data_IF_649305279062
#
_entry.id   IF_649305279062
#
_cell.length_a   1.000
_cell.length_b   1.000
_cell.length_c   1.000
_cell.angle_alpha   90.00
_cell.angle_beta   90.00
_cell.angle_gamma   90.00
#
_symmetry.space_group_name_H-M   'P 1'
#
loop_
_entity.id
_entity.type
_entity.pdbx_description
1 polymer ?
#
# COMPACT_ATOMS: atom_id res chain seq x y z
N UNK A 1 2.92 -17.15 11.47
CA UNK A 1 1.80 -17.93 12.68
C UNK A 1 0.64 -18.32 11.53
N UNK A 2 0.04 -18.94 11.77
CA UNK A 2 -1.25 -19.34 10.47
C UNK A 2 -2.35 -18.64 11.55
N UNK A 3 -3.12 -18.00 10.78
CA UNK A 3 -4.14 -17.30 11.04
C UNK A 3 -5.25 -17.46 10.63
N UNK A 4 -5.77 -17.74 9.45
CA UNK A 4 -6.82 -18.56 9.17
C UNK A 4 -7.13 -19.65 8.18
N UNK A 5 -7.60 -20.79 7.89
CA UNK A 5 -7.64 -21.69 7.59
C UNK A 5 -6.48 -22.62 8.23
N UNK A 6 -5.57 -23.90 7.66
CA UNK A 6 -4.91 -24.46 7.65
C UNK A 6 -5.10 -25.80 8.77
N UNK A 7 -6.70 -26.20 8.31
CA UNK A 7 -7.22 -27.24 9.15
C UNK A 7 -7.68 -28.03 7.83
N UNK A 8 -6.45 -28.47 7.03
CA UNK A 8 -7.07 -29.45 5.48
C UNK A 8 -8.02 -28.55 4.39
N UNK A 9 -8.18 -28.75 3.40
CA UNK A 9 -8.57 -28.75 1.81
C UNK A 9 -10.09 -28.96 2.97
N UNK A 10 -11.17 -28.42 2.57
CA UNK A 10 -12.48 -28.40 2.93
C UNK A 10 -13.04 -27.10 2.42
N UNK A 11 -14.52 -27.04 3.06
CA UNK A 11 -15.80 -25.99 3.20
C UNK A 11 -16.22 -25.56 4.13
N UNK A 12 -15.81 -26.49 6.06
CA UNK A 12 -16.19 -25.87 6.59
C UNK A 12 -15.97 -24.33 6.85
N UNK A 13 -16.05 -23.79 8.24
CA UNK A 13 -15.79 -22.63 8.52
C UNK A 13 -14.78 -22.38 8.80
N UNK A 14 -14.01 -23.26 9.39
CA UNK A 14 -12.30 -23.24 9.94
C UNK A 14 -11.59 -23.84 8.38
N UNK A 15 -12.19 -23.86 7.41
CA UNK A 15 -11.65 -24.61 6.37
C UNK A 15 -11.46 -23.87 4.73
N UNK A 16 -10.51 -23.35 4.19
CA UNK A 16 -10.19 -22.73 3.04
C UNK A 16 -10.13 -24.11 1.50
N UNK A 17 -10.35 -23.89 1.07
CA UNK A 17 -10.29 -24.68 -0.50
C UNK A 17 -9.86 -23.35 -2.15
N UNK A 18 -8.23 -23.61 -2.41
CA UNK A 18 -7.94 -22.57 -3.20
C UNK A 18 -7.90 -21.24 -2.76
N UNK A 19 -8.16 -20.71 -1.83
CA UNK A 19 -8.35 -19.43 -1.97
C UNK A 19 -7.15 -18.37 -2.97
N UNK A 20 -8.12 -17.59 -3.47
CA UNK A 20 -7.08 -16.48 -4.53
C UNK A 20 -6.39 -15.33 -4.16
N UNK A 21 -7.27 -14.58 -3.43
CA UNK A 21 -7.30 -13.17 -3.06
C UNK A 21 -7.59 -12.96 -1.75
N UNK A 22 -6.72 -11.80 -0.77
CA UNK A 22 -6.90 -11.73 0.63
C UNK A 22 -6.38 -10.10 0.51
N UNK A 23 -7.35 -9.65 1.61
CA UNK A 23 -6.99 -8.00 2.28
C UNK A 23 -7.18 -8.04 3.58
N UNK A 24 -6.67 -7.10 4.33
CA UNK A 24 -6.48 -7.32 5.81
C UNK A 24 -7.14 -5.50 6.02
N UNK A 25 -8.42 -5.41 6.97
CA UNK A 25 -8.56 -4.22 7.62
C UNK A 25 -7.79 -3.53 8.44
N UNK A 26 -8.29 -2.55 8.95
CA UNK A 26 -7.84 -1.66 9.85
C UNK A 26 -8.02 -2.49 11.39
N UNK A 27 -9.11 -3.49 11.58
CA UNK A 27 -9.39 -3.63 12.47
C UNK A 27 -8.94 -5.67 12.81
N UNK A 28 -8.08 -5.32 12.08
CA UNK A 28 -7.51 -7.21 11.64
C UNK A 28 -8.35 -8.23 11.30
N UNK A 29 -9.22 -7.32 10.36
CA UNK A 29 -10.39 -8.98 9.85
C UNK A 29 -10.06 -8.77 8.25
N UNK A 30 -9.72 -10.04 7.84
CA UNK A 30 -9.25 -10.57 6.71
C UNK A 30 -10.45 -10.71 6.04
N UNK A 31 -10.87 -10.55 4.26
CA UNK A 31 -11.89 -10.89 3.26
C UNK A 31 -10.57 -11.72 2.70
N UNK A 32 -11.22 -12.72 2.39
CA UNK A 32 -10.24 -14.19 1.79
C UNK A 32 -11.05 -14.50 0.46
N UNK A 33 -10.85 -14.87 -0.77
CA UNK A 33 -11.72 -15.05 -1.78
C UNK A 33 -11.01 -16.45 -1.56
N UNK A 34 -12.23 -17.39 -1.46
CA UNK A 34 -12.00 -18.87 -1.12
C UNK A 34 -12.81 -19.79 -2.26
N UNK A 35 -11.60 -19.58 -3.42
CA UNK A 35 -12.15 -19.67 -4.74
C UNK A 35 -13.04 -21.04 -5.35
N UNK A 36 -12.13 -22.08 -4.88
CA UNK A 36 -12.90 -23.58 -5.23
C UNK A 36 -14.34 -23.60 -4.31
N UNK A 37 -14.32 -22.82 -3.15
CA UNK A 37 -15.62 -22.99 -2.04
C UNK A 37 -16.64 -21.79 -2.83
N UNK A 38 -16.64 -21.27 -3.54
CA UNK A 38 -17.51 -20.49 -4.65
C UNK A 38 -17.75 -19.34 -3.42
N UNK A 39 -17.06 -18.72 -2.67
CA UNK A 39 -17.52 -18.04 -1.92
C UNK A 39 -16.29 -17.31 -1.22
N UNK A 40 -16.99 -15.55 -0.28
CA UNK A 40 -15.99 -14.49 0.32
C UNK A 40 -16.52 -15.26 2.21
N UNK A 41 -15.25 -15.25 2.45
CA UNK A 41 -14.95 -15.36 3.97
C UNK A 41 -14.49 -14.31 4.82
N UNK A 42 -15.00 -13.50 5.63
CA UNK A 42 -14.33 -12.25 6.30
C UNK A 42 -13.86 -14.02 7.31
N UNK A 43 -12.95 -12.98 8.25
CA UNK A 43 -12.02 -13.90 9.51
C UNK A 43 -11.60 -13.15 10.01
N UNK A 44 -11.82 -12.77 11.33
CA UNK A 44 -10.72 -12.18 12.40
C UNK A 44 -9.83 -12.32 13.32
N UNK A 45 -8.72 -11.81 13.31
CA UNK A 45 -7.59 -11.86 14.13
C UNK A 45 -8.36 -12.95 15.26
N UNK A 46 -7.59 -14.00 15.35
CA UNK A 46 -7.69 -14.59 16.64
C UNK A 46 -9.23 -15.82 16.65
N UNK A 47 -9.95 -15.51 15.52
CA UNK A 47 -11.03 -16.57 15.12
C UNK A 47 -11.00 -18.03 15.09
N UNK A 48 -11.19 -18.87 15.35
CA UNK A 48 -10.96 -20.26 14.85
C UNK A 48 -11.66 -20.48 13.67
N UNK A 49 -12.88 -19.48 12.96
CA UNK A 49 -13.84 -19.90 12.15
C UNK A 49 -14.33 -18.20 11.09
N UNK A 50 -14.23 -18.65 10.26
CA UNK A 50 -14.66 -17.55 9.13
C UNK A 50 -16.26 -18.04 9.51
N UNK A 51 -16.95 -16.47 8.96
CA UNK A 51 -18.11 -16.18 8.18
C UNK A 51 -17.89 -16.02 6.60
N UNK A 52 -19.10 -16.56 5.84
CA UNK A 52 -19.69 -16.47 4.80
C UNK A 52 -20.07 -15.18 4.50
N UNK A 53 -19.50 -14.36 3.70
CA UNK A 53 -20.24 -12.90 3.81
C UNK A 53 -21.00 -13.07 2.10
N UNK A 54 -20.65 -13.65 1.56
CA UNK A 54 -20.70 -13.63 -0.16
C UNK A 54 -20.74 -14.96 -0.38
N UNK A 55 -22.06 -15.94 -1.44
CA UNK A 55 -21.69 -16.89 -2.27
C UNK A 55 -21.49 -18.25 -0.77
N UNK A 56 -21.28 -19.47 -1.20
CA UNK A 56 -21.32 -20.15 -0.86
C UNK A 56 -22.55 -21.35 -1.12
N UNK A 57 -23.47 -20.94 -1.66
CA UNK A 57 -24.83 -21.33 -2.21
C UNK A 57 -24.37 -22.59 -3.14
N UNK A 58 -23.42 -22.91 -3.27
CA UNK A 58 -22.78 -23.73 -4.63
C UNK A 58 -22.28 -22.65 -5.86
N UNK A 59 -21.56 -23.62 -6.92
CA UNK A 59 -21.35 -22.89 -7.88
C UNK A 59 -22.87 -22.38 -8.49
N UNK A 60 -22.15 -21.09 -9.05
CA UNK A 60 -23.50 -20.48 -9.68
C UNK A 60 -23.58 -19.39 -10.18
N UNK A 61 -24.55 -18.95 -10.87
CA UNK A 61 -24.18 -17.37 -11.66
C UNK A 61 -25.34 -16.32 -11.30
N UNK A 62 -26.42 -16.77 -10.19
CA UNK A 62 -27.22 -15.66 -9.60
C UNK A 62 -26.81 -14.94 -8.90
N UNK A 63 -27.36 -13.79 -8.37
CA UNK A 63 -26.37 -12.63 -7.88
C UNK A 63 -26.18 -12.79 -6.44
N UNK A 64 -26.23 -13.85 -5.55
CA UNK A 64 -26.11 -14.31 -4.61
C UNK A 64 -24.92 -15.56 -4.90
N UNK A 65 -25.16 -15.84 -5.96
CA UNK A 65 -23.51 -17.02 -6.08
C UNK A 65 -22.51 -16.44 -6.99
N UNK A 66 -21.46 -17.92 -6.58
CA UNK A 66 -19.97 -16.90 -7.35
C UNK A 66 -19.52 -18.05 -8.09
N UNK A 67 -18.70 -18.19 -8.82
CA UNK A 67 -17.72 -18.81 -9.49
C UNK A 67 -16.75 -18.55 -9.77
N UNK A 68 -15.75 -19.64 -8.64
CA UNK A 68 -14.56 -19.05 -8.61
C UNK A 68 -13.97 -17.96 -8.83
N UNK A 69 -14.07 -16.83 -8.03
CA UNK A 69 -13.70 -15.71 -7.16
C UNK A 69 -12.42 -15.21 -7.20
N UNK A 70 -12.01 -14.45 -8.20
CA UNK A 70 -10.25 -14.42 -8.55
C UNK A 70 -9.47 -13.65 -6.92
N UNK A 71 -10.42 -12.24 -6.87
CA UNK A 71 -9.93 -10.98 -6.48
C UNK A 71 -11.60 -10.32 -5.82
N UNK A 72 -11.34 -9.55 -5.19
CA UNK A 72 -11.60 -8.19 -4.53
C UNK A 72 -11.06 -7.56 -3.90
N UNK A 73 -11.73 -6.46 -3.11
CA UNK A 73 -11.65 -5.08 -2.96
C UNK A 73 -12.59 -4.14 -2.19
N UNK A 74 -12.38 -3.68 -1.22
CA UNK A 74 -13.60 -2.48 -0.73
C UNK A 74 -13.65 -1.10 -1.38
N UNK A 75 -14.48 -0.99 -1.84
CA UNK A 75 -15.38 0.13 -2.46
C UNK A 75 -15.50 1.19 -1.44
N UNK A 76 -14.74 1.89 -0.63
CA UNK A 76 -15.18 2.86 0.93
C UNK A 76 -16.37 3.50 0.65
N UNK A 77 -16.08 4.50 -0.82
CA UNK A 77 -16.97 5.22 -0.83
C UNK A 77 -18.68 4.89 -1.08
N UNK A 78 -18.09 3.79 -1.47
CA UNK A 78 -20.26 3.31 -1.08
C UNK A 78 -20.23 2.48 -0.37
N UNK A 79 -19.17 1.84 0.56
CA UNK A 79 -19.17 0.74 1.67
C UNK A 79 -19.71 -1.04 1.11
N UNK A 80 -19.08 -1.33 -0.35
CA UNK A 80 -19.14 -2.28 -1.22
C UNK A 80 -18.08 -3.25 -1.22
N UNK A 81 -18.39 -4.14 -1.48
CA UNK A 81 -16.85 -5.05 -2.28
C UNK A 81 -17.15 -5.73 -3.35
N UNK A 82 -16.11 -5.18 -4.48
CA UNK A 82 -16.23 -5.16 -5.80
C UNK A 82 -15.05 -6.57 -6.00
N UNK A 83 -15.87 -7.53 -6.98
CA UNK A 83 -15.44 -8.91 -7.06
C UNK A 83 -15.34 -9.11 -8.08
N UNK A 84 -14.43 -9.84 -8.59
CA UNK A 84 -14.06 -10.37 -9.97
C UNK A 84 -14.92 -11.86 -9.60
N UNK A 85 -15.61 -12.07 -10.27
CA UNK A 85 -16.46 -13.81 -10.25
C UNK A 85 -15.88 -13.75 -11.57
N UNK A 86 -14.25 -14.72 -11.47
CA UNK A 86 -13.92 -15.19 -12.92
C UNK A 86 -14.44 -15.74 -13.48
N UNK A 87 -14.93 -17.05 -13.04
CA UNK A 87 -15.75 -18.51 -13.75
C UNK A 87 -17.39 -18.02 -14.18
N UNK A 88 -17.98 -16.96 -13.81
CA UNK A 88 -19.34 -16.18 -14.59
C UNK A 88 -18.80 -14.87 -15.26
N UNK A 89 -17.24 -14.70 -15.48
CA UNK A 89 -16.55 -14.14 -16.57
C UNK A 89 -17.60 -12.17 -15.92
N UNK A 90 -17.60 -11.76 -14.85
CA UNK A 90 -18.46 -10.74 -14.35
C UNK A 90 -17.57 -9.67 -13.79
N UNK A 91 -18.15 -8.41 -13.36
CA UNK A 91 -17.24 -7.81 -12.29
C UNK A 91 -18.66 -7.50 -11.29
N UNK A 92 -18.95 -7.90 -10.01
CA UNK A 92 -20.04 -7.68 -9.50
C UNK A 92 -19.86 -6.50 -8.26
N UNK A 93 -20.46 -5.79 -7.94
CA UNK A 93 -20.61 -5.02 -6.60
C UNK A 93 -21.38 -5.06 -5.73
N UNK A 94 -21.11 -5.22 -4.47
CA UNK A 94 -21.95 -5.67 -3.21
C UNK A 94 -21.80 -4.79 -2.29
N UNK A 95 -22.81 -4.31 -1.99
CA UNK A 95 -23.04 -3.89 -0.40
C UNK A 95 -23.21 -4.36 0.68
N UNK A 96 -21.95 -3.62 1.63
CA UNK A 96 -21.91 -4.17 3.07
C UNK A 96 -22.61 -3.35 3.66
N UNK A 97 -23.75 -2.46 3.36
CA UNK A 97 -24.46 -1.78 4.01
C UNK A 97 -26.02 -2.26 4.18
N UNK A 98 -26.61 -2.35 5.67
CA UNK A 98 -27.16 -3.79 6.26
C UNK A 98 -28.84 -3.90 5.59
N UNK A 99 -29.35 -4.97 5.82
CA UNK A 99 -30.63 -5.58 5.89
C UNK A 99 -31.22 -5.41 4.01
N UNK A 100 -30.35 -4.90 3.59
CA UNK A 100 -31.07 -5.41 2.02
C UNK A 100 -29.73 -5.41 0.81
N UNK A 101 -29.61 -6.48 0.21
CA UNK A 101 -28.11 -7.03 0.14
C UNK A 101 -28.67 -6.74 -1.66
N UNK A 102 -27.91 -5.76 -2.02
CA UNK A 102 -27.91 -5.10 -3.45
C UNK A 102 -26.62 -5.48 -4.13
N UNK A 103 -26.53 -6.36 -5.08
CA UNK A 103 -25.77 -6.90 -5.61
C UNK A 103 -25.75 -6.39 -6.85
N UNK A 104 -24.70 -5.44 -7.83
CA UNK A 104 -25.07 -4.79 -9.45
C UNK A 104 -23.70 -5.24 -9.46
N UNK A 105 -24.27 -5.44 -10.89
CA UNK A 105 -23.38 -6.17 -12.29
C UNK A 105 -22.34 -5.08 -12.72
N UNK A 106 -20.95 -4.77 -12.17
CA UNK A 106 -20.42 -3.92 -12.83
C UNK A 106 -20.15 -4.07 -14.54
N UNK A 107 -19.94 -5.25 -14.82
CA UNK A 107 -18.92 -5.62 -15.91
C UNK A 107 -19.49 -7.19 -16.72
N UNK A 108 -19.32 -7.32 -17.85
CA UNK A 108 -19.66 -8.74 -18.16
C UNK A 108 -18.43 -8.85 -19.83
N UNK A 109 -18.52 -10.35 -19.61
CA UNK A 109 -17.60 -10.43 -20.68
C UNK A 109 -16.52 -10.28 -20.28
N UNK A 110 -15.90 -10.40 -18.76
CA UNK A 110 -14.47 -10.09 -19.16
C UNK A 110 -14.17 -11.36 -18.16
N UNK A 111 -12.79 -11.45 -18.77
CA UNK A 111 -12.05 -13.12 -17.80
C UNK A 111 -10.96 -12.20 -16.68
N UNK A 112 -11.71 -12.13 -15.82
CA UNK A 112 -11.31 -10.98 -14.38
C UNK A 112 -10.21 -11.57 -13.72
N UNK A 113 -8.98 -11.63 -13.56
CA UNK A 113 -8.00 -11.98 -12.51
C UNK A 113 -7.54 -11.33 -11.27
N UNK A 114 -7.67 -9.71 -12.01
CA UNK A 114 -6.74 -9.21 -10.77
C UNK A 114 -7.91 -7.75 -11.19
N UNK A 115 -8.28 -6.52 -9.92
CA UNK A 115 -8.79 -5.48 -9.11
C UNK A 115 -7.96 -4.70 -9.18
N UNK A 116 -8.54 -2.81 -9.39
CA UNK A 116 -7.74 -2.33 -8.32
C UNK A 116 -9.15 -0.78 -9.00
N UNK A 117 -9.33 -0.09 -7.74
CA UNK A 117 -9.74 0.94 -7.74
C UNK A 117 -8.86 2.49 -6.94
N UNK A 118 -9.31 3.32 -8.41
CA UNK A 118 -8.34 4.72 -7.78
C UNK A 118 -8.92 5.59 -7.31
N UNK A 119 -9.05 6.74 -6.73
CA UNK A 119 -9.49 7.85 -6.14
C UNK A 119 -10.56 8.17 -7.31
N UNK A 120 -10.12 8.46 -8.35
CA UNK A 120 -11.52 8.79 -9.31
C UNK A 120 -12.75 8.17 -9.59
N UNK A 121 -12.91 6.74 -8.99
CA UNK A 121 -13.30 5.56 -9.27
C UNK A 121 -13.61 5.27 -10.57
N UNK A 122 -12.54 5.17 -11.48
CA UNK A 122 -12.10 3.84 -12.60
C UNK A 122 -11.38 3.07 -11.62
N UNK A 123 -12.20 1.86 -12.33
CA UNK A 123 -12.13 0.21 -11.87
C UNK A 123 -10.84 -0.07 -12.60
N UNK A 124 -9.90 -0.74 -12.71
CA UNK A 124 -8.73 -1.35 -13.49
C UNK A 124 -8.99 -2.62 -13.41
N UNK A 125 -8.59 -3.33 -14.78
CA UNK A 125 -9.10 -5.22 -14.24
C UNK A 125 -8.33 -5.37 -14.87
N UNK A 126 -7.31 -6.62 -15.01
CA UNK A 126 -6.83 -7.32 -15.70
C UNK A 126 -7.78 -8.68 -16.55
N UNK A 127 -7.75 -8.57 -17.72
CA UNK A 127 -8.58 -9.31 -18.50
C UNK A 127 -7.54 -10.45 -19.32
N UNK A 128 -7.16 -11.26 -18.28
CA UNK A 128 -5.98 -12.65 -18.74
C UNK A 128 -7.06 -13.39 -20.43
N UNK A 129 -7.72 -13.48 -20.72
CA UNK A 129 -8.43 -13.78 -22.11
C UNK A 129 -7.94 -12.62 -23.21
N UNK A 130 -8.11 -11.50 -22.65
CA UNK A 130 -7.76 -10.40 -23.74
C UNK A 130 -5.99 -9.96 -23.61
N UNK A 131 -5.53 -10.41 -22.82
CA UNK A 131 -3.79 -10.34 -22.71
C UNK A 131 -4.19 -8.62 -22.08
N UNK A 132 -4.77 -8.17 -21.33
CA UNK A 132 -4.91 -6.75 -21.87
C UNK A 132 -5.17 -6.31 -19.75
N UNK A 133 -4.91 -5.23 -19.58
CA UNK A 133 -5.61 -4.27 -18.77
C UNK A 133 -6.88 -3.64 -19.06
N UNK A 134 -7.65 -3.84 -18.44
CA UNK A 134 -8.42 -2.72 -18.72
C UNK A 134 -9.25 -1.30 -18.03
N UNK A 135 -9.55 -0.18 -18.35
CA UNK A 135 -9.64 1.10 -17.12
C UNK A 135 -11.84 1.13 -17.49
N UNK A 136 -12.18 0.96 -16.61
CA UNK A 136 -13.28 1.10 -16.72
C UNK A 136 -14.38 2.59 -15.51
N UNK A 137 -14.71 3.35 -15.87
CA UNK A 137 -15.10 4.78 -14.83
C UNK A 137 -16.43 4.15 -14.28
N UNK A 138 -16.57 4.07 -13.18
CA UNK A 138 -18.36 3.36 -12.56
C UNK A 138 -19.25 3.79 -12.95
N UNK A 139 -20.10 3.29 -13.54
CA UNK A 139 -21.24 4.14 -14.29
C UNK A 139 -21.28 4.87 -15.56
N UNK A 140 -20.02 4.89 -16.07
CA UNK A 140 -20.17 5.38 -17.70
C UNK A 140 -20.34 3.88 -18.08
N UNK A 141 -20.36 4.12 -19.65
CA UNK A 141 -20.45 2.81 -20.62
C UNK A 141 -19.03 2.46 -21.00
N UNK A 142 -18.58 3.59 -21.20
CA UNK A 142 -16.88 3.42 -22.10
C UNK A 142 -16.22 2.50 -21.32
N UNK A 143 -15.35 1.20 -21.78
CA UNK A 143 -14.44 0.80 -21.46
C UNK A 143 -12.58 0.80 -21.82
N UNK A 144 -11.59 1.12 -21.54
CA UNK A 144 -10.63 1.36 -22.54
C UNK A 144 -9.41 0.16 -22.03
N UNK A 145 -8.40 0.16 -22.93
CA UNK A 145 -7.09 -0.66 -22.81
C UNK A 145 -6.18 0.34 -22.63
N UNK A 146 -5.55 -0.18 -21.15
CA UNK A 146 -4.78 0.96 -21.11
C UNK A 146 -2.80 0.38 -20.57
N UNK A 147 -2.82 -1.23 -20.68
CA UNK A 147 -2.20 -1.71 -20.97
C UNK A 147 -2.50 -3.10 -21.03
N UNK A 148 -0.85 -3.47 -22.29
CA UNK A 148 -1.24 -5.10 -23.32
C UNK A 148 -2.53 -4.40 -24.57
N UNK A 149 -3.20 -5.60 -24.68
CA UNK A 149 -3.86 -5.46 -25.39
C UNK A 149 -3.91 -6.07 -27.15
N UNK A 150 -2.40 -5.86 -27.10
CA UNK A 150 -1.60 -6.18 -29.17
C UNK A 150 -1.31 -7.59 -28.84
N UNK A 151 -1.97 -8.53 -28.32
CA UNK A 151 -2.06 -9.75 -28.34
C UNK A 151 -0.77 -10.51 -27.24
N UNK A 152 -1.14 -11.99 -27.23
CA UNK A 152 -0.16 -12.46 -26.27
C UNK A 152 0.86 -12.41 -26.95
N UNK A 153 2.20 -12.00 -25.79
CA UNK A 153 3.29 -12.05 -26.18
C UNK A 153 4.31 -11.33 -25.42
N UNK A 154 5.74 -11.14 -25.79
CA UNK A 154 6.67 -10.94 -24.38
C UNK A 154 6.87 -9.60 -24.85
N UNK A 155 6.42 -8.75 -26.05
CA UNK A 155 7.41 -7.20 -26.34
C UNK A 155 6.80 -6.50 -25.10
N UNK A 156 7.18 -5.51 -24.96
CA UNK A 156 7.00 -4.16 -24.12
C UNK A 156 5.68 -3.83 -24.57
N UNK A 157 4.80 -3.44 -25.69
CA UNK A 157 3.29 -3.57 -25.13
C UNK A 157 2.31 -4.40 -25.40
N UNK A 158 2.99 -5.89 -25.21
CA UNK A 158 2.34 -7.20 -25.17
C UNK A 158 2.22 -7.64 -23.45
N UNK A 159 1.74 -8.23 -23.22
CA UNK A 159 1.15 -9.16 -21.84
C UNK A 159 1.30 -10.70 -22.47
N UNK A 160 1.02 -11.63 -21.49
CA UNK A 160 0.61 -12.77 -21.57
C UNK A 160 0.36 -13.30 -20.20
N UNK A 161 -0.95 -13.36 -19.92
CA UNK A 161 -2.12 -14.26 -18.81
C UNK A 161 -2.10 -13.03 -18.33
N UNK A 162 -2.21 -11.76 -17.76
CA UNK A 162 -1.98 -10.40 -16.94
C UNK A 162 -2.78 -11.12 -15.75
N UNK A 163 -2.20 -11.44 -14.83
CA UNK A 163 -3.17 -11.92 -12.97
C UNK A 163 -3.54 -10.49 -12.32
N UNK A 164 -2.55 -10.04 -11.46
CA UNK A 164 -3.19 -9.15 -10.45
C UNK A 164 -2.32 -7.52 -11.51
N UNK A 165 -3.00 -6.90 -10.61
CA UNK A 165 -2.43 -5.02 -10.76
C UNK A 165 -2.39 -4.28 -9.85
N UNK A 166 -1.45 -3.30 -9.79
CA UNK A 166 -1.67 -2.52 -9.15
C UNK A 166 -1.34 -1.19 -9.90
N UNK A 167 -1.78 0.28 -9.14
CA UNK A 167 -2.40 1.27 -10.07
C UNK A 167 -2.17 2.76 -8.56
N UNK A 168 -0.66 2.98 -8.89
CA UNK A 168 -0.44 4.35 -8.60
C UNK A 168 -1.44 5.35 -8.11
N UNK A 169 -1.05 6.52 -7.90
CA UNK A 169 -1.17 7.95 -7.91
C UNK A 169 -1.28 8.53 -9.16
N UNK A 170 0.20 8.27 -9.48
CA UNK A 170 0.72 9.13 -11.10
C UNK A 170 -0.78 8.21 -12.04
N UNK A 171 -1.43 7.26 -12.18
CA UNK A 171 -2.15 6.05 -12.95
C UNK A 171 -0.93 5.17 -13.60
N UNK A 172 -0.25 5.01 -13.10
CA UNK A 172 0.62 3.74 -13.45
C UNK A 172 -0.03 2.52 -13.13
N UNK A 173 0.61 2.33 -14.24
CA UNK A 173 -0.40 0.60 -14.01
C UNK A 173 0.57 -0.52 -13.93
N UNK A 174 1.08 -0.96 -12.75
CA UNK A 174 1.99 -2.06 -12.39
C UNK A 174 1.03 -3.75 -12.80
N UNK A 175 1.42 -4.66 -13.64
CA UNK A 175 0.84 -5.51 -13.82
C UNK A 175 1.85 -7.16 -13.72
N UNK A 176 1.24 -7.91 -12.58
CA UNK A 176 1.71 -9.27 -12.77
C UNK A 176 1.93 -10.17 -14.22
N UNK A 177 2.42 -9.79 -15.13
CA UNK A 177 2.62 -10.38 -16.52
C UNK A 177 2.94 -12.18 -16.24
N UNK A 178 2.27 -12.71 -15.17
CA UNK A 178 2.46 -14.38 -15.03
C UNK A 178 2.81 -15.08 -15.73
N UNK A 179 2.70 -15.22 -16.99
CA UNK A 179 3.37 -16.05 -17.71
C UNK A 179 5.12 -15.42 -18.65
N UNK A 180 5.19 -14.41 -18.99
CA UNK A 180 5.96 -13.92 -19.16
C UNK A 180 7.37 -13.82 -17.73
N UNK A 181 6.96 -14.03 -16.62
CA UNK A 181 7.42 -14.10 -15.29
C UNK A 181 8.53 -12.90 -15.51
N UNK A 182 7.88 -11.81 -15.47
CA UNK A 182 7.70 -10.56 -14.96
C UNK A 182 6.54 -9.32 -14.60
N UNK A 183 7.20 -8.51 -13.80
CA UNK A 183 6.26 -7.55 -13.43
C UNK A 183 6.47 -6.25 -14.37
N UNK A 184 5.30 -5.91 -15.33
CA UNK A 184 5.71 -5.13 -16.03
C UNK A 184 4.71 -3.19 -16.08
N UNK A 185 5.29 -2.11 -15.68
CA UNK A 185 5.05 -0.83 -15.32
C UNK A 185 4.65 0.11 -16.78
N UNK A 186 2.91 0.30 -16.74
CA UNK A 186 3.03 1.52 -17.71
C UNK A 186 2.89 2.96 -16.98
N UNK A 187 3.83 3.43 -17.76
CA UNK A 187 3.26 4.94 -17.06
C UNK A 187 1.61 5.11 -17.37
N UNK A 188 1.18 6.28 -17.16
CA UNK A 188 -0.21 6.92 -17.56
C UNK A 188 -0.50 7.45 -19.42
N UNK A 189 -1.16 6.62 -20.25
CA UNK A 189 -1.05 6.67 -21.32
C UNK A 189 -0.20 6.37 -22.15
N UNK A 190 1.05 6.04 -21.20
CA UNK A 190 1.98 5.34 -22.42
C UNK A 190 1.81 3.84 -23.16
N UNK A 191 2.09 3.57 -24.64
CA UNK A 191 2.25 2.51 -25.30
C UNK A 191 3.05 1.13 -25.23
N UNK A 192 3.94 1.80 -24.26
CA UNK A 192 4.46 0.77 -24.24
C UNK A 192 4.86 0.40 -22.78
N UNK A 193 5.03 -0.54 -21.85
CA UNK A 193 5.48 -0.92 -20.70
C UNK A 193 7.04 -0.90 -20.39
N UNK A 194 7.80 -1.14 -19.10
CA UNK A 194 8.80 -0.92 -18.90
C UNK A 194 8.64 -2.24 -17.85
N UNK A 195 9.83 -3.22 -17.70
CA UNK A 195 10.12 -4.16 -17.07
C UNK A 195 10.40 -3.50 -15.70
N UNK A 196 9.80 -3.42 -14.76
CA UNK A 196 9.20 -3.27 -13.12
C UNK A 196 10.49 -4.03 -12.24
N UNK A 197 9.90 -5.49 -12.55
CA UNK A 197 10.96 -6.71 -11.51
C UNK A 197 10.66 -8.03 -11.93
N UNK A 198 11.69 -8.44 -12.08
CA UNK A 198 11.82 -9.91 -13.21
C UNK A 198 12.70 -10.01 -14.49
N UNK A 199 11.89 -10.53 -15.11
CA UNK A 199 12.63 -10.38 -16.65
C UNK A 199 13.57 -11.38 -17.32
N UNK A 200 14.35 -11.50 -16.36
CA UNK A 200 15.34 -12.47 -16.17
C UNK A 200 14.71 -13.81 -16.67
N UNK A 201 13.59 -14.40 -17.08
CA UNK A 201 13.44 -15.53 -17.63
C UNK A 201 12.50 -15.87 -16.31
N UNK A 202 12.21 -17.24 -16.02
CA UNK A 202 11.80 -17.96 -15.09
C UNK A 202 12.86 -18.42 -14.26
N UNK A 203 12.65 -18.55 -13.15
CA UNK A 203 13.46 -18.89 -11.63
C UNK A 203 13.38 -18.35 -10.17
N UNK A 204 14.60 -18.82 -9.37
CA UNK A 204 14.91 -18.33 -8.23
C UNK A 204 15.82 -17.40 -8.06
N UNK A 205 16.61 -17.48 -8.79
CA UNK A 205 17.73 -16.24 -8.64
C UNK A 205 17.08 -14.96 -8.04
N UNK A 206 17.73 -13.98 -7.35
CA UNK A 206 17.38 -12.71 -7.23
C UNK A 206 16.78 -11.74 -8.11
N UNK A 207 16.98 -12.05 -9.48
CA UNK A 207 16.93 -11.17 -10.68
C UNK A 207 15.77 -11.53 -11.55
N UNK A 208 15.15 -12.85 -11.17
CA UNK A 208 13.94 -13.83 -11.23
C UNK A 208 12.99 -13.88 -10.56
N UNK A 209 11.84 -13.58 -11.24
CA UNK A 209 10.73 -14.31 -11.12
C UNK A 209 10.02 -15.26 -11.41
N UNK A 210 9.40 -16.45 -11.07
CA UNK A 210 8.47 -17.48 -11.57
C UNK A 210 7.05 -17.32 -10.63
N UNK A 211 6.25 -16.95 -12.23
CA UNK A 211 4.66 -16.72 -12.02
C UNK A 211 4.22 -15.86 -11.40
N UNK A 212 4.55 -14.35 -11.30
CA UNK A 212 4.40 -13.31 -10.75
C UNK A 212 2.42 -13.30 -10.31
N UNK A 213 1.81 -13.33 -9.09
CA UNK A 213 1.14 -13.32 -8.49
C UNK A 213 0.26 -11.90 -7.90
N UNK A 214 -0.06 -11.75 -6.81
CA UNK A 214 -0.48 -10.10 -6.02
C UNK A 214 0.83 -9.60 -6.11
N UNK A 215 0.96 -8.29 -6.68
CA UNK A 215 1.80 -7.43 -6.25
C UNK A 215 1.15 -6.39 -5.75
N UNK A 216 1.92 -5.74 -5.10
CA UNK A 216 1.76 -4.23 -4.04
C UNK A 216 3.34 -3.25 -4.42
N UNK A 217 2.70 -1.84 -4.24
CA UNK A 217 3.37 -1.15 -4.97
C UNK A 217 3.46 0.47 -3.51
N UNK A 218 4.12 0.26 -2.75
CA UNK A 218 4.61 0.98 -1.60
C UNK A 218 4.35 2.64 -1.96
N UNK A 219 5.18 3.65 -1.22
CA UNK A 219 5.03 5.21 -1.52
C UNK A 219 6.46 5.17 -1.75
N UNK A 220 7.24 4.48 -1.52
CA UNK A 220 8.40 4.99 -2.35
C UNK A 220 9.24 4.24 -3.57
N UNK A 221 8.16 3.50 -4.40
CA UNK A 221 7.87 2.96 -5.65
C UNK A 221 8.36 1.34 -5.16
N UNK A 222 8.36 1.08 -3.97
CA UNK A 222 8.88 -0.42 -3.71
C UNK A 222 7.80 -1.13 -3.91
N UNK A 223 7.88 -2.43 -5.35
CA UNK A 223 7.40 -3.60 -5.84
C UNK A 223 7.32 -4.89 -4.44
N UNK A 224 6.53 -5.24 -3.91
CA UNK A 224 6.40 -6.67 -3.09
C UNK A 224 5.77 -7.33 -4.56
N UNK A 225 6.04 -8.60 -4.69
CA UNK A 225 5.51 -9.20 -5.33
C UNK A 225 5.13 -10.67 -4.97
N UNK A 226 4.15 -11.60 -4.89
CA UNK A 226 4.19 -13.27 -4.30
C UNK A 226 4.66 -13.74 -5.81
N UNK A 227 5.63 -14.73 -6.02
CA UNK A 227 6.26 -15.52 -6.99
C UNK A 227 5.91 -16.55 -6.66
N UNK A 228 4.59 -17.17 -7.04
CA UNK A 228 4.18 -18.13 -7.14
C UNK A 228 5.11 -19.75 -7.28
N UNK A 229 5.94 -19.47 -8.30
CA UNK A 229 6.39 -20.74 -9.06
C UNK A 229 7.93 -20.53 -8.02
N UNK A 230 8.34 -19.97 -7.22
CA UNK A 230 9.29 -19.82 -6.69
C UNK A 230 8.95 -19.46 -4.58
N UNK A 231 7.88 -19.78 -4.42
CA UNK A 231 7.40 -20.21 -3.45
C UNK A 231 7.83 -19.25 -1.96
N UNK A 232 7.75 -18.02 -2.52
CA UNK A 232 7.74 -16.92 -1.96
C UNK A 232 7.78 -15.09 -2.39
N UNK A 233 7.34 -14.61 -1.08
CA UNK A 233 7.45 -12.97 -1.36
C UNK A 233 8.44 -12.17 -1.51
N UNK A 234 9.06 -11.23 -2.39
CA UNK A 234 10.03 -10.30 -2.34
C UNK A 234 9.36 -9.12 -3.06
N UNK A 235 10.98 -8.39 -2.18
CA UNK A 235 10.42 -6.64 -2.84
C UNK A 235 11.11 -6.51 -3.69
N UNK A 236 11.08 -5.39 -4.13
CA UNK A 236 12.18 -4.87 -5.18
C UNK A 236 12.17 -3.35 -5.58
N UNK A 237 13.04 -2.27 -4.11
CA UNK A 237 12.89 -1.03 -4.77
C UNK A 237 12.86 -0.38 -5.93
N UNK A 238 12.93 0.64 -5.90
CA UNK A 238 12.76 1.60 -6.99
C UNK A 238 14.07 1.20 -8.14
N UNK A 239 13.98 1.35 -9.35
CA UNK A 239 15.51 1.34 -9.85
C UNK A 239 16.41 0.11 -9.38
N UNK A 240 15.71 -1.11 -8.64
CA UNK A 240 16.62 -2.13 -7.98
C UNK A 240 17.43 -2.96 -9.50
N UNK A 241 18.14 -3.69 -9.71
CA UNK A 241 18.75 -4.26 -10.70
C UNK A 241 18.11 -6.49 -10.20
N UNK A 242 17.56 -5.94 -8.95
CA UNK A 242 17.69 -7.56 -7.70
C UNK A 242 16.46 -7.30 -7.15
N UNK A 243 15.59 -8.09 -6.64
CA UNK A 243 14.55 -7.80 -5.12
C UNK A 243 15.54 -8.92 -4.21
N UNK A 244 14.78 -8.75 -2.96
CA UNK A 244 15.05 -9.46 -2.12
C UNK A 244 13.75 -10.02 -1.64
N UNK A 245 14.08 -11.12 -0.90
CA UNK A 245 13.41 -12.38 -0.34
C UNK A 245 12.55 -11.59 0.91
N UNK A 246 11.53 -11.45 1.17
CA UNK A 246 10.98 -10.77 2.20
C UNK A 246 9.96 -11.87 3.09
N UNK A 247 9.91 -13.09 2.27
CA UNK A 247 8.96 -14.67 2.94
C UNK A 247 9.02 -15.37 2.10
N UNK A 248 8.71 -16.54 2.96
CA UNK A 248 9.51 -18.00 2.36
C UNK A 248 10.96 -17.76 2.66
N UNK A 249 11.33 -19.28 1.90
CA UNK A 249 12.71 -19.85 1.83
C UNK A 249 13.08 -20.39 0.34
N UNK A 250 12.41 -19.95 -0.93
CA UNK A 250 12.51 -20.40 -2.24
C UNK A 250 12.20 -21.86 -2.59
N UNK A 251 11.56 -22.20 -1.12
CA UNK A 251 11.37 -24.06 -1.16
C UNK A 251 9.95 -24.11 -1.24
N UNK A 252 9.41 -25.69 -1.74
CA UNK A 252 8.24 -25.35 -1.32
C UNK A 252 7.97 -26.06 0.26
N UNK A 253 6.95 -25.65 0.99
CA UNK A 253 6.64 -26.46 1.89
C UNK A 253 5.57 -26.10 3.23
N UNK A 254 5.69 -26.32 4.28
CA UNK A 254 4.40 -26.45 5.15
C UNK A 254 4.83 -25.90 6.54
N UNK A 255 6.23 -25.90 6.95
CA UNK A 255 6.72 -25.01 8.13
C UNK A 255 5.96 -23.60 8.46
N UNK A 256 6.75 -22.83 9.70
CA UNK A 256 5.83 -21.76 10.12
C UNK A 256 6.33 -20.52 8.58
N UNK A 257 8.06 -20.99 8.32
CA UNK A 257 8.38 -19.63 7.62
C UNK A 257 8.22 -20.58 5.94
N UNK A 258 7.34 -21.37 5.63
CA UNK A 258 7.44 -21.97 3.99
C UNK A 258 6.21 -21.68 3.61
N UNK A 259 6.16 -21.75 2.37
CA UNK A 259 5.38 -21.62 1.56
C UNK A 259 5.13 -22.50 0.58
N UNK A 260 3.91 -22.64 -0.40
CA UNK A 260 3.22 -23.54 -1.18
C UNK A 260 2.78 -22.96 -1.91
N UNK A 261 3.48 -22.02 -3.06
CA UNK A 261 2.57 -21.21 -3.88
C UNK A 261 1.75 -19.77 -3.25
N UNK A 262 2.62 -19.24 -2.80
CA UNK A 262 1.78 -17.95 -2.53
C UNK A 262 1.09 -17.27 -3.58
N UNK A 263 -0.16 -17.04 -3.29
CA UNK A 263 -1.05 -16.12 -4.97
C UNK A 263 -1.50 -14.47 -4.22
N UNK A 264 -1.95 -14.43 -2.72
CA UNK A 264 -1.93 -13.11 -2.18
C UNK A 264 -1.40 -13.11 -1.02
N UNK A 265 -1.35 -11.57 -0.92
CA UNK A 265 -0.43 -10.95 0.23
C UNK A 265 -1.78 -9.75 0.77
N UNK A 266 -1.23 -9.40 2.06
CA UNK A 266 -2.13 -7.95 2.22
C UNK A 266 -0.95 -7.73 3.49
N UNK A 267 -0.76 -5.96 3.82
CA UNK A 267 -0.13 -5.59 5.04
C UNK A 267 -1.34 -5.42 5.67
N UNK A 268 -1.18 -5.17 7.50
CA UNK A 268 -2.05 -4.40 8.07
C UNK A 268 -0.79 -3.17 8.50
N UNK A 269 -1.26 -1.94 9.24
CA UNK A 269 -1.24 -0.62 9.81
C UNK A 269 0.49 -0.66 10.20
N UNK A 270 0.47 -2.05 11.23
CA UNK A 270 1.72 -2.19 11.98
C UNK A 270 2.71 -2.66 11.03
N UNK A 271 2.93 -2.95 9.83
CA UNK A 271 3.57 -3.70 9.20
C UNK A 271 3.93 -4.87 8.42
N UNK A 272 3.17 -5.93 9.17
CA UNK A 272 2.93 -7.04 9.56
C UNK A 272 2.26 -7.66 7.93
N UNK A 273 3.29 -8.69 7.69
CA UNK A 273 2.74 -8.84 6.21
C UNK A 273 1.67 -10.61 6.22
N UNK A 274 0.28 -10.76 6.11
CA UNK A 274 -0.36 -11.57 5.42
C UNK A 274 -0.42 -12.20 4.68
N UNK A 275 0.25 -13.58 4.49
CA UNK A 275 0.90 -14.56 2.96
C UNK A 275 -0.41 -15.33 2.88
N UNK A 276 -1.28 -15.87 1.86
CA UNK A 276 -2.36 -16.54 1.25
C UNK A 276 -1.26 -17.62 0.34
N UNK A 277 -1.19 -18.72 1.75
CA UNK A 277 -0.79 -19.93 1.35
C UNK A 277 -1.36 -20.88 0.58
N UNK A 278 -1.36 -20.65 -0.85
CA UNK A 278 -2.63 -21.49 -1.31
C UNK A 278 -2.39 -22.82 -1.57
N UNK A 279 -1.70 -23.39 -1.85
CA UNK A 279 -1.31 -24.84 -1.97
C UNK A 279 -1.34 -25.43 -0.61
N UNK A 280 -1.62 -24.75 0.51
CA UNK A 280 -1.93 -25.03 1.73
C UNK A 280 -2.74 -24.93 2.83
N UNK A 281 -3.61 -24.12 2.09
CA UNK A 281 -5.27 -24.06 2.54
C UNK A 281 -4.66 -23.02 3.79
N UNK A 282 -3.86 -22.04 3.25
CA UNK A 282 -3.75 -21.01 5.33
C UNK A 282 -3.48 -19.62 4.98
N UNK A 283 -3.57 -18.98 5.66
CA UNK A 283 -3.12 -17.93 5.80
C UNK A 283 -2.23 -17.67 6.74
N UNK A 284 -0.74 -17.00 6.56
CA UNK A 284 0.26 -17.27 7.51
C UNK A 284 0.58 -15.37 7.81
N UNK A 285 0.57 -14.83 9.04
CA UNK A 285 1.46 -13.76 9.38
C UNK A 285 2.37 -13.94 9.77
N UNK A 286 3.19 -12.91 9.20
CA UNK A 286 4.95 -12.49 9.04
C UNK A 286 4.96 -11.23 9.73
N UNK A 287 5.58 -10.74 10.87
CA UNK A 287 6.68 -9.64 11.78
C UNK A 287 7.24 -9.61 10.58
N UNK A 288 7.66 -8.62 9.92
CA UNK A 288 9.04 -7.63 9.12
C UNK A 288 9.75 -7.23 10.02
N UNK A 289 11.12 -7.76 10.18
CA UNK A 289 11.96 -7.65 11.23
C UNK A 289 12.69 -5.93 11.61
N UNK A 290 11.64 -5.17 9.99
CA UNK A 290 12.22 -3.76 10.09
C UNK A 290 11.15 -2.96 9.01
N UNK A 291 10.29 -2.24 10.26
CA UNK A 291 8.94 -1.48 10.10
C UNK A 291 9.26 -0.68 8.92
N UNK A 292 10.58 -0.30 8.80
CA UNK A 292 11.07 0.88 7.83
C UNK A 292 10.90 0.10 6.63
N UNK A 293 11.29 -1.07 6.37
CA UNK A 293 11.28 -1.86 4.65
C UNK A 293 9.60 -1.70 4.09
N UNK A 294 8.50 -1.14 4.75
CA UNK A 294 7.20 -0.83 3.77
C UNK A 294 6.67 -0.12 4.28
N UNK A 295 6.74 1.00 3.58
CA UNK A 295 6.19 2.38 3.47
C UNK A 295 4.86 2.88 2.61
N UNK A 296 3.53 1.97 3.29
CA UNK A 296 2.94 1.86 3.03
C UNK A 296 2.36 2.52 2.37
N UNK A 297 1.50 2.93 0.98
CA UNK A 297 0.86 4.03 0.53
C UNK A 297 -0.57 4.13 1.61
N UNK A 298 -1.15 5.61 2.35
CA UNK A 298 -2.24 5.34 3.13
C UNK A 298 -3.35 4.12 2.63
N UNK A 299 -3.38 3.17 3.34
CA UNK A 299 -4.54 2.15 3.17
C UNK A 299 -5.10 2.80 2.78
N UNK A 300 -5.94 2.50 0.77
CA UNK A 300 -6.73 3.44 -0.01
C UNK A 300 -8.18 2.86 1.21
N UNK A 301 -8.16 3.75 2.25
CA UNK A 301 -8.84 4.67 2.40
C UNK A 301 -8.43 6.05 1.36
N UNK A 302 -9.16 5.88 0.58
CA UNK A 302 -9.43 7.30 -0.64
C UNK A 302 -9.79 8.24 -0.18
N UNK A 303 -9.60 9.39 -0.01
CA UNK A 303 -9.58 10.33 1.22
C UNK A 303 -11.33 10.99 1.33
N UNK A 304 -11.15 11.28 2.63
CA UNK A 304 -12.60 12.00 2.77
C UNK A 304 -12.10 13.25 2.56
N UNK A 305 -13.59 14.38 1.71
CA UNK A 305 -13.33 15.87 2.27
C UNK A 305 -14.18 15.84 3.35
N UNK A 306 -13.73 16.27 4.36
CA UNK A 306 -14.66 16.85 5.46
C UNK A 306 -15.67 17.86 4.75
N UNK A 307 -16.64 17.77 5.20
CA UNK A 307 -17.91 18.66 4.29
C UNK A 307 -17.45 20.45 5.12
N UNK A 308 -16.71 21.14 4.16
CA UNK A 308 -17.27 22.93 4.09
C UNK A 308 -16.79 23.17 2.56
N UNK A 309 -18.14 24.05 2.91
CA UNK A 309 -18.33 24.77 1.29
C UNK A 309 -17.07 26.12 0.98
N UNK A 310 -16.36 26.00 -0.26
CA UNK A 310 -16.09 26.61 -0.98
C UNK A 310 -17.37 27.46 -1.66
N UNK A 311 -17.55 28.35 -1.63
CA UNK A 311 -17.90 29.77 -2.59
C UNK A 311 -17.31 29.50 -3.97
N UNK A 312 -18.26 29.13 -4.78
CA UNK A 312 -17.68 29.63 -6.28
C UNK A 312 -17.31 31.03 -6.67
N UNK A 313 -16.55 31.61 -7.58
CA UNK A 313 -16.01 32.34 -7.86
C UNK A 313 -15.67 32.34 -9.52
N UNK A 314 -16.72 32.78 -10.35
CA UNK A 314 -16.52 32.43 -11.97
C UNK A 314 -15.17 32.69 -12.85
N UNK A 315 -15.03 31.70 -13.34
CA UNK A 315 -14.03 32.00 -14.53
C UNK A 315 -14.21 33.04 -16.02
N UNK A 316 -13.05 33.71 -15.92
CA UNK A 316 -12.55 34.47 -16.81
C UNK A 316 -11.40 34.07 -18.16
N UNK A 317 -11.42 33.56 -18.95
CA UNK A 317 -10.77 33.93 -19.98
C UNK A 317 -9.03 33.75 -20.51
N UNK A 318 -8.35 32.92 -21.33
CA UNK A 318 -7.28 32.98 -22.05
C UNK A 318 -6.04 31.81 -21.32
N UNK A 319 -5.38 31.38 -21.82
CA UNK A 319 -4.33 30.14 -21.89
C UNK A 319 -2.78 31.23 -21.86
N UNK A 320 -1.98 30.68 -20.55
CA UNK A 320 -0.84 29.86 -21.49
C UNK A 320 -0.24 28.94 -20.05
N UNK A 321 1.12 28.70 -20.35
CA UNK A 321 2.40 27.95 -20.07
C UNK A 321 2.38 27.09 -19.21
N UNK A 322 3.64 26.15 -19.26
CA UNK A 322 4.24 25.31 -19.08
C UNK A 322 3.77 25.23 -17.03
N UNK A 323 2.95 24.44 -16.62
CA UNK A 323 2.74 24.22 -15.14
C UNK A 323 3.75 23.21 -14.43
N UNK A 324 4.14 24.07 -13.70
CA UNK A 324 5.80 23.50 -13.10
C UNK A 324 4.77 23.19 -11.58
N UNK A 325 3.60 23.50 -11.29
CA UNK A 325 3.36 23.12 -9.83
C UNK A 325 2.85 21.91 -9.22
N UNK A 326 3.36 20.96 -10.18
CA UNK A 326 2.86 19.27 -9.75
C UNK A 326 3.63 20.10 -7.98
N UNK A 327 3.09 20.30 -6.90
CA UNK A 327 3.64 20.07 -5.97
C UNK A 327 3.09 18.27 -4.99
N UNK A 328 4.51 17.72 -4.73
CA UNK A 328 4.33 16.37 -4.65
C UNK A 328 4.96 16.14 -2.93
N UNK A 329 4.08 15.44 -2.31
CA UNK A 329 3.54 15.24 -1.06
C UNK A 329 4.37 13.78 -0.56
N UNK A 330 5.15 14.05 0.27
CA UNK A 330 6.03 12.38 0.92
C UNK A 330 5.21 12.34 2.62
N UNK A 331 5.17 11.33 3.25
CA UNK A 331 4.58 11.52 4.08
C UNK A 331 5.64 10.53 4.79
N UNK A 332 5.35 10.88 6.49
CA UNK A 332 5.73 10.02 7.70
C UNK A 332 4.96 9.86 8.90
N UNK A 333 5.08 8.52 9.60
CA UNK A 333 4.07 8.41 10.23
C UNK A 333 4.56 7.66 11.54
N UNK A 334 4.68 8.00 13.06
CA UNK A 334 5.31 7.58 13.93
C UNK A 334 4.95 7.73 15.24
N UNK A 335 5.00 7.37 16.55
CA UNK A 335 4.02 7.35 17.68
C UNK A 335 5.51 7.19 18.58
N UNK A 336 4.93 8.56 19.38
CA UNK A 336 5.61 9.13 20.23
C UNK A 336 5.35 8.08 21.73
N UNK A 337 6.85 7.26 22.61
CA UNK A 337 5.93 6.61 23.49
C UNK A 337 7.13 6.82 24.48
N UNK A 338 6.82 6.49 26.13
CA UNK A 338 7.86 6.45 27.19
C UNK A 338 9.11 5.83 27.03
N UNK A 339 9.41 5.36 25.89
CA UNK A 339 10.69 4.83 25.59
C UNK A 339 11.41 5.47 24.55
N UNK A 340 11.03 6.38 23.90
CA UNK A 340 11.33 7.32 22.58
C UNK A 340 12.40 8.23 23.23
N UNK A 341 13.55 8.40 22.97
CA UNK A 341 14.51 9.30 22.94
C UNK A 341 14.44 10.65 23.68
N UNK A 342 14.73 11.11 24.45
CA UNK A 342 14.45 12.54 24.86
C UNK A 342 15.35 13.28 24.73
N UNK A 343 15.39 15.18 24.64
CA UNK A 343 16.05 16.21 24.25
C UNK A 343 15.54 17.27 25.08
N UNK A 344 16.27 18.29 25.50
CA UNK A 344 16.25 19.49 26.13
C UNK A 344 15.47 20.45 24.80
N UNK A 345 14.20 20.90 24.58
CA UNK A 345 13.09 21.61 24.20
C UNK A 345 14.04 23.17 24.40
N UNK A 346 14.24 24.01 23.52
CA UNK A 346 14.70 25.42 23.65
C UNK A 346 14.77 26.09 25.20
N UNK A 347 16.04 25.27 25.81
CA UNK A 347 16.31 24.94 27.27
C UNK A 347 15.36 24.92 28.53
N UNK A 348 14.07 24.44 27.97
CA UNK A 348 12.74 24.15 28.90
C UNK A 348 13.44 22.83 29.76
N UNK A 349 12.99 22.98 30.87
CA UNK A 349 13.02 21.74 32.02
C UNK A 349 11.71 21.08 31.52
N UNK A 350 11.85 20.04 31.57
CA UNK A 350 10.62 18.64 31.06
C UNK A 350 11.07 17.34 30.41
N UNK A 351 10.44 16.88 30.14
CA UNK A 351 10.60 15.46 29.21
C UNK A 351 10.02 15.49 28.08
N UNK A 352 10.87 15.88 27.00
CA UNK A 352 10.34 15.80 25.49
C UNK A 352 10.82 14.24 24.66
N UNK A 353 9.36 13.62 25.00
CA UNK A 353 9.94 12.48 23.66
C UNK A 353 10.42 13.01 22.17
N UNK A 354 11.04 12.74 21.31
CA UNK A 354 11.33 13.06 20.04
C UNK A 354 11.11 11.71 19.38
N UNK A 355 11.31 12.20 18.12
CA UNK A 355 11.49 10.91 16.85
C UNK A 355 12.29 11.87 15.61
N UNK A 356 12.69 11.65 15.35
CA UNK A 356 14.34 11.64 14.40
C UNK A 356 14.08 11.13 12.85
N UNK A 357 13.71 11.91 11.61
CA UNK A 357 13.29 11.87 10.40
C UNK A 357 14.23 12.11 9.54
N UNK A 358 15.30 11.28 9.28
CA UNK A 358 15.99 11.08 7.64
C UNK A 358 15.39 12.06 6.61
N UNK A 359 15.75 13.05 6.24
CA UNK A 359 15.07 14.03 4.97
C UNK A 359 16.19 13.80 4.33
N UNK A 360 15.87 13.47 2.45
CA UNK A 360 16.83 13.14 1.90
C UNK A 360 16.44 13.82 1.00
N UNK A 361 16.88 15.17 -0.11
CA UNK A 361 15.88 15.50 -1.22
C UNK A 361 16.53 15.20 -2.15
N UNK A 362 15.83 14.80 -3.31
CA UNK A 362 16.16 14.35 -4.75
C UNK A 362 16.00 15.75 -5.33
N UNK A 363 15.60 16.79 -5.28
CA UNK A 363 15.77 18.10 -6.05
C UNK A 363 15.62 19.22 -5.18
N UNK A 364 17.16 20.04 -5.81
CA UNK A 364 16.61 21.68 -4.64
C UNK A 364 15.63 21.80 -5.12
N UNK A 365 15.12 22.64 -3.66
CA UNK A 365 14.36 23.64 -3.76
C UNK A 365 13.29 23.32 -2.55
N UNK A 366 12.31 24.25 -2.63
CA UNK A 366 11.56 24.85 -1.43
C UNK A 366 10.90 23.61 -0.90
N UNK A 367 10.83 23.08 0.20
CA UNK A 367 9.95 22.33 0.66
C UNK A 367 9.02 22.73 2.33
N UNK A 368 7.64 22.15 2.35
CA UNK A 368 7.24 22.62 3.39
C UNK A 368 7.20 21.39 4.36
N UNK A 369 7.20 21.25 5.63
CA UNK A 369 6.86 20.20 6.50
C UNK A 369 5.74 20.43 7.50
N UNK A 370 4.83 19.77 7.56
CA UNK A 370 3.20 20.21 8.39
C UNK A 370 3.28 18.46 9.33
N UNK A 371 3.30 19.04 10.38
CA UNK A 371 2.32 17.77 11.00
C UNK A 371 0.95 17.41 11.02
N UNK A 372 0.24 16.28 11.29
CA UNK A 372 -0.76 16.38 11.75
C UNK A 372 -0.61 15.34 12.81
N UNK A 373 -1.42 15.67 14.24
CA UNK A 373 -1.38 14.88 15.14
C UNK A 373 -2.85 15.75 16.26
N UNK A 374 -2.55 14.59 17.24
CA UNK A 374 -3.98 15.29 18.25
C UNK A 374 -3.78 15.46 19.86
N UNK A 375 -1.55 15.96 19.35
CA UNK A 375 -1.04 16.49 20.17
C UNK A 375 -0.50 17.79 19.76
N UNK A 376 -0.31 18.76 20.17
CA UNK A 376 0.28 19.93 20.22
C UNK A 376 2.03 19.52 20.03
N UNK A 377 2.41 19.83 18.37
CA UNK A 377 3.60 19.29 18.25
C UNK A 377 4.39 20.32 17.61
N UNK A 378 5.97 20.27 17.74
CA UNK A 378 6.99 21.19 17.60
C UNK A 378 7.85 20.14 16.47
N UNK A 379 8.58 20.77 15.64
CA UNK A 379 9.14 20.92 14.74
C UNK A 379 10.57 21.21 14.62
N UNK A 380 11.60 20.78 14.31
CA UNK A 380 12.91 21.65 14.35
C UNK A 380 13.79 20.81 12.87
N UNK A 381 14.11 21.35 12.33
CA UNK A 381 15.28 20.84 11.09
C UNK A 381 16.64 21.09 11.13
N UNK A 382 17.30 19.88 11.06
CA UNK A 382 18.81 19.83 11.02
C UNK A 382 19.67 19.99 9.92
N UNK A 383 20.68 20.47 9.78
CA UNK A 383 21.87 19.55 8.60
C UNK A 383 22.45 18.26 9.16
N UNK A 384 22.73 17.33 8.57
CA UNK A 384 23.22 16.24 9.49
C UNK A 384 24.56 16.28 9.92
N UNK A 385 24.84 15.98 11.19
CA UNK A 385 24.26 15.07 11.99
C UNK A 385 23.19 15.83 13.21
N UNK A 386 22.29 16.02 13.68
CA UNK A 386 22.10 15.55 15.07
C UNK A 386 22.34 15.49 16.05
N UNK A 387 22.45 16.30 17.00
CA UNK A 387 23.19 15.70 18.17
C UNK A 387 22.17 16.27 19.47
N UNK A 388 21.38 15.41 20.35
CA UNK A 388 20.16 16.09 21.11
C UNK A 388 21.21 16.17 22.39
N UNK A 389 22.41 16.59 22.74
CA UNK A 389 23.21 17.25 23.80
C UNK A 389 23.39 18.61 23.31
N UNK A 390 23.41 18.58 22.09
CA UNK A 390 23.68 20.23 21.82
C UNK A 390 22.54 20.59 20.87
N UNK A 391 21.67 21.16 21.04
CA UNK A 391 20.14 20.86 20.12
C UNK A 391 20.65 22.11 19.43
N UNK A 392 21.04 22.86 19.45
CA UNK A 392 21.48 24.80 18.32
C UNK A 392 22.64 24.14 17.76
N UNK A 393 23.04 23.03 17.86
CA UNK A 393 24.40 22.37 16.63
C UNK A 393 23.42 22.28 15.36
N UNK A 394 23.81 22.95 13.91
CA UNK A 394 23.34 22.11 12.90
C UNK A 394 21.95 22.70 12.73
N UNK A 395 21.26 23.34 13.69
CA UNK A 395 19.48 23.80 13.89
C UNK A 395 20.05 24.96 12.22
N UNK A 396 18.93 24.33 10.98
CA UNK A 396 18.70 24.87 10.77
C UNK A 396 17.48 25.94 10.73
N UNK A 397 16.21 25.32 10.81
CA UNK A 397 15.15 26.36 11.20
C UNK A 397 14.14 25.20 12.37
N UNK A 398 13.40 26.09 12.98
CA UNK A 398 12.35 25.62 14.33
C UNK A 398 10.88 25.86 13.62
N UNK A 399 9.72 25.23 14.00
CA UNK A 399 8.46 25.87 14.00
C UNK A 399 8.07 25.01 15.15
N UNK A 400 6.53 26.32 15.68
CA UNK A 400 5.68 25.74 16.21
C UNK A 400 3.95 25.78 15.80
N UNK A 401 2.80 25.93 16.50
CA UNK A 401 1.70 26.07 15.86
C UNK A 401 1.92 27.43 14.76
N UNK A 402 1.44 27.90 14.10
CA UNK A 402 1.53 28.85 13.09
C UNK A 402 1.14 30.36 13.84
N UNK A 403 1.38 30.70 14.76
CA UNK A 403 1.48 32.09 15.86
C UNK A 403 -0.38 32.11 15.46
N UNK A 404 -1.23 31.12 15.26
CA UNK A 404 -2.75 31.21 15.78
C UNK A 404 -2.92 30.28 16.01
N UNK A 405 -3.44 30.22 17.68
CA UNK A 405 -3.97 29.71 18.70
C UNK A 405 -5.02 28.13 18.21
N UNK A 406 -5.00 28.09 17.25
CA UNK A 406 -5.86 27.25 16.49
C UNK A 406 -5.65 25.94 16.29
N UNK A 407 -4.32 25.58 16.00
CA UNK A 407 -3.92 24.58 15.19
C UNK A 407 -2.73 24.24 15.90
N UNK A 408 -3.29 23.06 16.72
CA UNK A 408 -2.04 22.07 17.65
C UNK A 408 -0.56 21.75 16.53
N UNK A 409 -0.51 22.05 15.51
CA UNK A 409 0.52 21.79 14.15
C UNK A 409 1.51 22.53 13.75
N UNK A 410 2.94 21.94 13.92
CA UNK A 410 3.94 22.91 13.36
C UNK A 410 3.97 22.71 11.75
N UNK A 411 4.56 24.04 11.47
CA UNK A 411 4.27 24.10 9.48
C UNK A 411 5.66 24.60 9.38
N UNK A 412 6.63 24.13 8.86
CA UNK A 412 8.51 24.52 8.80
C UNK A 412 8.53 25.04 7.07
N UNK A 413 8.81 26.32 6.96
CA UNK A 413 9.01 25.95 5.25
C UNK A 413 10.79 25.81 5.25
N UNK A 414 11.90 25.46 4.34
CA UNK A 414 12.87 25.84 3.84
C UNK A 414 13.42 25.26 2.89
N UNK A 415 14.48 25.71 2.30
CA UNK A 415 15.40 25.34 1.20
C UNK A 415 16.11 23.96 1.34
N UNK A 416 15.64 23.14 0.35
CA UNK A 416 17.07 21.66 0.78
C UNK A 416 17.55 21.60 -0.67
N UNK A 417 18.90 20.91 -0.37
CA UNK A 417 19.78 20.88 -1.12
C UNK A 417 19.95 19.46 -1.71
N UNK A 418 19.94 19.02 -3.04
CA UNK A 418 20.19 17.67 -3.55
C UNK A 418 21.39 16.95 -2.84
N UNK A 419 21.76 15.81 -2.25
CA UNK A 419 22.91 15.23 -1.95
C UNK A 419 23.22 16.02 -0.76
N UNK A 420 22.33 16.22 0.02
CA UNK A 420 22.88 16.79 1.63
C UNK A 420 21.23 15.84 2.13
N UNK A 421 22.10 15.52 3.37
CA UNK A 421 20.99 14.97 4.20
C UNK A 421 20.92 15.76 5.42
N UNK A 422 19.71 15.81 5.85
CA UNK A 422 18.70 16.62 6.81
C UNK A 422 18.33 16.07 7.50
N UNK A 423 17.98 16.32 9.28
CA UNK A 423 17.24 15.39 10.13
C UNK A 423 15.94 16.34 10.25
N UNK A 424 15.08 16.14 10.25
CA UNK A 424 13.29 16.45 10.61
C UNK A 424 13.11 16.01 12.24
N UNK A 425 13.25 16.58 13.67
CA UNK A 425 12.51 16.14 15.04
C UNK A 425 11.44 16.60 14.88
N UNK A 426 10.38 15.17 15.15
CA UNK A 426 9.07 15.79 15.14
C UNK A 426 9.17 15.66 16.93
N UNK A 427 8.55 16.43 17.97
CA UNK A 427 8.48 16.26 19.30
C UNK A 427 7.05 16.80 19.42
N UNK A 428 6.63 17.03 20.79
CA UNK A 428 5.55 17.98 20.87
C UNK A 428 5.96 19.21 21.72
N UNK A 429 4.62 19.69 22.29
CA UNK A 429 5.10 21.08 22.74
C UNK A 429 4.64 21.29 24.27
N UNK A 430 3.89 20.15 24.90
CA UNK A 430 3.80 20.13 26.39
C UNK A 430 4.75 18.68 26.90
N UNK A 431 5.33 18.77 27.70
CA UNK A 431 6.53 17.47 28.53
C UNK A 431 5.06 16.85 29.16
N UNK A 432 6.04 15.39 28.90
CA UNK A 432 5.75 14.11 28.94
C UNK A 432 4.47 13.75 28.47
N UNK A 433 3.85 14.34 27.02
CA UNK A 433 2.77 13.73 26.30
C UNK A 433 3.61 13.00 24.97
N UNK A 434 2.88 11.81 24.88
CA UNK A 434 3.14 10.54 24.17
C UNK A 434 1.63 10.30 23.12
N UNK A 435 2.12 9.72 21.89
CA UNK A 435 0.95 9.33 21.20
C UNK A 435 1.29 9.54 19.44
N UNK A 436 0.66 9.37 18.82
CA UNK A 436 0.65 9.06 17.44
C UNK A 436 0.84 10.36 16.23
N UNK A 437 1.62 10.67 15.66
CA UNK A 437 1.75 11.34 14.54
C UNK A 437 1.74 11.41 13.57
N UNK A 438 1.96 12.13 12.28
CA UNK A 438 2.44 11.91 10.94
C UNK A 438 3.05 13.38 10.18
N UNK A 439 3.59 13.36 9.42
CA UNK A 439 4.83 14.88 9.06
C UNK A 439 4.52 14.55 7.18
N UNK A 440 3.59 15.67 6.80
CA UNK A 440 3.93 15.49 5.54
C UNK A 440 4.76 16.98 5.24
N UNK A 441 5.62 16.34 4.25
CA UNK A 441 6.48 17.35 3.19
C UNK A 441 6.34 17.20 2.20
N UNK A 442 5.87 18.57 1.38
CA UNK A 442 5.36 19.17 0.52
C UNK A 442 6.31 20.21 -0.38
N UNK A 443 6.74 19.60 -1.78
CA UNK A 443 8.05 20.39 -2.26
C UNK A 443 7.58 19.95 -3.61
N UNK A 444 8.54 20.81 -4.69
CA UNK A 444 8.86 20.22 -6.04
C UNK A 444 8.86 18.63 -6.43
N UNK A 445 9.65 17.75 -5.40
CA UNK A 445 9.51 16.18 -5.95
C UNK A 445 9.39 15.66 -4.58
N UNK A 446 8.97 14.34 -4.75
CA UNK A 446 8.99 13.84 -3.01
C UNK A 446 10.45 13.38 -2.57
N UNK A 447 10.37 13.60 -1.51
CA UNK A 447 11.48 13.87 -0.54
C UNK A 447 11.53 12.50 -0.26
N UNK A 448 12.77 11.88 0.67
CA UNK A 448 13.02 10.28 1.24
C UNK A 448 12.63 10.87 2.81
N UNK A 449 11.80 10.11 3.53
CA UNK A 449 11.29 10.41 4.55
C UNK A 449 11.84 9.13 5.45
N UNK A 450 12.35 9.10 6.11
CA UNK A 450 12.89 7.43 6.89
C UNK A 450 13.10 7.75 8.04
N UNK A 451 12.83 7.03 9.10
CA UNK A 451 12.87 7.04 10.62
C UNK A 451 14.99 6.80 10.77
N UNK A 452 15.35 7.90 11.39
CA UNK A 452 16.46 7.99 12.04
C UNK A 452 17.19 7.62 13.44
N UNK A 453 17.70 6.57 13.90
CA UNK A 453 18.06 6.10 15.06
C UNK A 453 19.25 6.88 15.24
N UNK A 454 18.84 7.91 16.05
CA UNK A 454 19.76 8.83 16.88
C UNK A 454 20.53 8.37 18.17
N UNK A 455 21.69 7.83 18.37
CA UNK A 455 22.47 7.11 19.50
C UNK A 455 21.96 7.51 21.07
N UNK A 456 21.23 7.10 21.41
CA UNK A 456 21.06 7.78 23.37
C UNK A 456 22.66 7.50 23.70
N UNK A 457 22.87 8.73 24.54
CA UNK A 457 24.18 8.22 25.34
C UNK A 457 23.24 8.42 26.43
N UNK A 458 23.85 6.91 27.01
CA UNK A 458 22.90 6.35 28.97
C UNK A 458 23.28 8.01 30.01
N UNK A 459 22.53 8.31 30.06
CA UNK A 459 22.98 9.34 31.46
C UNK A 459 23.50 8.57 32.54
N UNK A 460 25.07 9.17 32.60
CA UNK A 460 25.46 8.72 33.69
C UNK A 460 24.61 8.68 35.06
N UNK A 461 24.60 7.02 35.43
CA UNK A 461 24.49 7.44 37.22
C UNK A 461 25.12 8.27 37.90
N UNK A 462 25.25 9.28 38.33
CA UNK A 462 25.29 9.80 39.61
C UNK A 462 24.85 9.47 40.95
N UNK A 463 25.96 9.40 42.17
CA UNK A 463 26.38 8.94 43.43
C UNK A 463 25.29 9.21 43.98
#
# INVERSE_FOLDING_TARGET
>A
MTVAGGHRRGNATNQLNEPRSLFVDENQTMFIADSRNHRIVRWKLNDTNGEVVLGGLGQGNRLDQLSWPSDMLIDKETNSLIICDQGNRRVLQWSLSGNATTVKILLRKIFCFGIALDDQRYLYISDSAKHAVLRYKIGKPKVNVVAGGNGEGSATNQLNWPTYLFVDREQSVYVSDFRNHRVMKWKKDAKEGIVAAGGQGKGIALTQLSNPRELFVDRLGTIFVAADGSHRVMRWPEEATQGTVIVGTSHRGRKANQLACPWAFSFDQHGNIYVLDHNNYRVQRFSLSDPADVSLPPMNITSIPSSTTIVAIPTTTAPPANDTSVVRISNYSGVLTTSSSTFTRNGRSGTFYFEAIEVIPKQTGSYTFKSYSAIDSYGYLYTNPFDPLNTTSNLLTHADDNENETSDQFSLECALQTGTSYTLIFTTFDDDVTGPFSVAAVGPVRVSLVRNNVPTTEAPYGM
#
